data_IF_396625114019
#
_entry.id   IF_396625114019
#
_cell.length_a   1.000
_cell.length_b   1.000
_cell.length_c   1.000
_cell.angle_alpha   90.00
_cell.angle_beta   90.00
_cell.angle_gamma   90.00
#
_symmetry.space_group_name_H-M   'P 1'
#
loop_
_entity.id
_entity.type
_entity.pdbx_description
1 polymer ?
#
# COMPACT_ATOMS: atom_id res chain seq x y z
N UNK A 1 -8.47 6.22 96.04
CA UNK A 1 -9.26 5.64 94.94
C UNK A 1 -9.08 6.20 93.30
N UNK A 2 -8.27 5.95 92.92
CA UNK A 2 -7.66 6.69 91.29
C UNK A 2 -7.59 5.83 89.93
N UNK A 3 -7.60 4.17 90.48
CA UNK A 3 -7.94 3.13 89.59
C UNK A 3 -9.08 3.09 88.54
N UNK A 4 -10.01 3.91 88.86
CA UNK A 4 -11.58 3.39 87.98
C UNK A 4 -11.37 4.46 86.76
N UNK A 5 -10.99 5.67 87.09
CA UNK A 5 -10.92 6.38 85.68
C UNK A 5 -9.61 6.29 84.42
N UNK A 6 -8.43 5.64 85.27
CA UNK A 6 -7.61 4.95 84.30
C UNK A 6 -7.76 4.23 83.19
N UNK A 7 -8.65 3.36 83.87
CA UNK A 7 -9.45 1.70 83.24
C UNK A 7 -10.30 2.82 81.97
N UNK A 8 -11.17 3.53 82.65
CA UNK A 8 -12.67 4.28 81.40
C UNK A 8 -11.68 4.78 80.35
N UNK A 9 -10.52 5.72 80.91
CA UNK A 9 -9.91 6.25 79.72
C UNK A 9 -9.50 5.44 79.04
N UNK A 10 -8.34 4.29 79.02
CA UNK A 10 -7.84 3.05 78.42
C UNK A 10 -9.26 2.35 77.94
N UNK A 11 -9.64 2.57 77.81
CA UNK A 11 -11.16 1.99 77.36
C UNK A 11 -11.75 2.80 76.29
N UNK A 12 -11.84 3.55 76.62
CA UNK A 12 -12.21 4.73 75.73
C UNK A 12 -11.27 5.30 74.34
N UNK A 13 -10.04 5.25 74.58
CA UNK A 13 -8.88 5.24 73.77
C UNK A 13 -9.01 4.15 72.49
N UNK A 14 -8.88 3.13 73.17
CA UNK A 14 -9.21 1.63 72.11
C UNK A 14 -10.55 1.67 71.83
N UNK A 15 -11.78 2.04 72.10
CA UNK A 15 -12.76 2.32 71.30
C UNK A 15 -12.39 3.63 70.29
N UNK A 16 -11.43 4.81 70.26
CA UNK A 16 -11.43 5.43 69.45
C UNK A 16 -10.52 5.25 68.24
N UNK A 17 -9.46 4.26 69.11
CA UNK A 17 -8.85 3.13 68.04
C UNK A 17 -9.46 2.80 66.88
N UNK A 18 -10.27 1.93 67.37
CA UNK A 18 -11.14 0.48 66.70
C UNK A 18 -12.07 1.54 65.69
N UNK A 19 -12.69 2.70 65.86
CA UNK A 19 -13.24 3.51 65.23
C UNK A 19 -12.69 4.14 64.02
N UNK A 20 -11.37 4.58 64.26
CA UNK A 20 -10.66 5.25 63.11
C UNK A 20 -10.32 4.01 62.39
N UNK A 21 -9.71 2.71 62.96
CA UNK A 21 -9.57 1.61 62.23
C UNK A 21 -10.75 1.15 61.05
N UNK A 22 -11.89 1.66 61.54
CA UNK A 22 -13.44 1.08 60.98
C UNK A 22 -13.34 2.02 59.68
N UNK A 23 -13.03 3.18 60.45
CA UNK A 23 -12.99 4.31 58.79
C UNK A 23 -11.91 4.08 58.20
N UNK A 24 -10.74 3.70 58.20
CA UNK A 24 -9.69 3.68 57.72
C UNK A 24 -10.50 2.09 56.50
N UNK A 25 -10.65 1.14 57.13
CA UNK A 25 -11.06 0.04 56.35
C UNK A 25 -12.25 0.14 55.23
N UNK A 26 -13.37 0.75 55.73
CA UNK A 26 -14.47 1.36 54.95
C UNK A 26 -13.81 2.00 53.87
N UNK A 27 -12.84 3.15 53.87
CA UNK A 27 -12.34 3.97 52.92
C UNK A 27 -11.65 2.93 51.30
N UNK A 28 -11.53 2.15 52.30
CA UNK A 28 -10.16 1.48 51.57
C UNK A 28 -11.35 0.41 50.76
N UNK A 29 -12.33 -0.14 51.23
CA UNK A 29 -13.59 -0.79 50.87
C UNK A 29 -14.09 0.02 49.67
N UNK A 30 -14.41 0.90 49.60
CA UNK A 30 -14.69 2.00 48.94
C UNK A 30 -14.23 2.37 47.71
N UNK A 31 -12.84 2.50 48.17
CA UNK A 31 -11.84 2.77 46.83
C UNK A 31 -11.50 1.08 46.06
N UNK A 32 -11.59 0.47 46.67
CA UNK A 32 -11.69 -1.16 45.54
C UNK A 32 -12.90 -1.33 45.04
N UNK A 33 -14.35 -1.18 45.32
CA UNK A 33 -15.53 -1.04 44.83
C UNK A 33 -15.45 -0.19 43.69
N UNK A 34 -15.22 0.90 43.80
CA UNK A 34 -14.86 1.81 42.69
C UNK A 34 -14.04 1.86 41.86
N UNK A 35 -12.78 1.87 42.06
CA UNK A 35 -11.83 0.59 41.04
C UNK A 35 -12.31 -0.54 40.38
N UNK A 36 -13.09 -1.51 40.84
CA UNK A 36 -13.70 -2.50 40.65
C UNK A 36 -14.65 -2.19 39.21
N UNK A 37 -15.56 -0.66 39.15
CA UNK A 37 -16.60 -0.16 38.63
C UNK A 37 -15.72 0.42 37.55
N UNK A 38 -14.71 1.01 37.58
CA UNK A 38 -13.82 1.42 36.60
C UNK A 38 -13.54 0.35 36.05
N UNK A 39 -12.82 -0.24 36.21
CA UNK A 39 -12.31 -1.82 35.36
C UNK A 39 -13.41 -2.76 34.74
N UNK A 40 -14.65 -2.86 35.44
CA UNK A 40 -16.13 -3.10 34.70
C UNK A 40 -16.34 -2.66 33.10
N UNK A 41 -16.44 -1.35 33.43
CA UNK A 41 -16.42 -0.57 32.53
C UNK A 41 -16.18 -0.19 31.34
N UNK A 42 -14.31 -0.14 31.78
CA UNK A 42 -13.17 -0.35 30.81
C UNK A 42 -13.11 -1.58 30.05
N UNK A 43 -13.58 -2.87 30.37
CA UNK A 43 -13.64 -4.15 29.87
C UNK A 43 -14.98 -3.79 29.10
N UNK A 44 -16.11 -3.73 29.44
CA UNK A 44 -17.15 -3.81 28.81
C UNK A 44 -17.42 -2.93 27.26
N UNK A 45 -16.24 -1.65 27.39
CA UNK A 45 -15.60 -0.73 26.28
C UNK A 45 -15.11 -1.62 25.60
N UNK A 46 -13.86 -2.15 25.59
CA UNK A 46 -12.84 -3.07 25.01
C UNK A 46 -13.67 -3.62 24.42
N UNK A 47 -14.15 -4.37 24.87
CA UNK A 47 -15.02 -5.38 23.90
C UNK A 47 -15.81 -5.40 23.12
N UNK A 48 -17.47 -4.06 23.33
CA UNK A 48 -17.38 -3.72 22.11
C UNK A 48 -16.29 -3.07 21.13
N UNK A 49 -15.63 -2.18 21.37
CA UNK A 49 -14.41 -1.99 20.57
C UNK A 49 -13.72 -3.22 19.41
N UNK A 50 -13.73 -4.30 19.78
CA UNK A 50 -13.07 -6.14 19.32
C UNK A 50 -14.33 -6.09 18.82
N UNK A 51 -15.47 -6.17 19.11
CA UNK A 51 -16.25 -6.89 18.24
C UNK A 51 -16.63 -5.98 16.90
N UNK A 52 -16.34 -4.59 17.36
CA UNK A 52 -16.47 -3.23 15.52
C UNK A 52 -15.31 -3.45 15.12
N UNK A 53 -14.43 -3.99 15.40
CA UNK A 53 -12.94 -3.70 15.06
C UNK A 53 -13.35 -5.29 14.01
N UNK A 54 -13.36 -6.34 14.90
CA UNK A 54 -13.56 -8.02 13.71
C UNK A 54 -14.99 -7.62 13.00
N UNK A 55 -15.96 -6.67 13.19
CA UNK A 55 -17.25 -6.65 12.07
C UNK A 55 -16.21 -6.01 10.82
N UNK A 56 -15.73 -4.91 11.09
CA UNK A 56 -14.51 -4.35 10.08
C UNK A 56 -13.74 -5.14 9.41
N UNK A 57 -13.28 -5.78 9.98
CA UNK A 57 -12.09 -6.88 9.76
C UNK A 57 -12.86 -7.67 8.64
N UNK A 58 -14.00 -8.31 8.87
CA UNK A 58 -14.59 -9.27 8.30
C UNK A 58 -15.17 -8.36 7.07
N UNK A 59 -16.34 -7.57 6.91
CA UNK A 59 -16.35 -6.65 6.12
C UNK A 59 -15.19 -6.27 4.67
N UNK A 60 -13.85 -5.45 5.22
CA UNK A 60 -12.97 -5.58 4.73
C UNK A 60 -12.72 -6.75 3.91
N UNK A 61 -12.21 -7.88 4.34
CA UNK A 61 -12.48 -9.55 3.66
C UNK A 61 -13.08 -9.41 2.78
N UNK A 62 -14.53 -9.57 2.88
CA UNK A 62 -15.46 -9.24 1.87
C UNK A 62 -15.29 -8.36 0.46
N UNK A 63 -15.29 -7.43 0.94
CA UNK A 63 -14.80 -6.69 -0.12
C UNK A 63 -13.60 -6.58 -0.79
N UNK A 64 -12.70 -6.94 -0.68
CA UNK A 64 -11.58 -7.66 -0.79
C UNK A 64 -12.07 -9.25 -1.85
N UNK A 65 -12.37 -9.80 -1.56
CA UNK A 65 -13.05 -11.31 -1.93
C UNK A 65 -13.40 -10.63 -3.19
N UNK A 66 -14.92 -9.67 -3.06
CA UNK A 66 -15.40 -9.26 -4.26
C UNK A 66 -14.62 -8.44 -5.54
N UNK A 67 -13.42 -7.79 -4.65
CA UNK A 67 -12.67 -7.31 -5.79
C UNK A 67 -11.88 -8.52 -6.59
N UNK A 68 -11.24 -8.93 -6.21
CA UNK A 68 -10.10 -10.52 -6.69
C UNK A 68 -11.61 -11.20 -7.85
N UNK A 69 -12.70 -11.25 -7.24
CA UNK A 69 -13.86 -11.97 -8.05
C UNK A 69 -13.84 -11.10 -9.46
N UNK A 70 -14.29 -10.19 -9.57
CA UNK A 70 -14.69 -9.15 -10.14
C UNK A 70 -13.21 -8.87 -11.35
N UNK A 71 -12.10 -8.96 -10.60
CA UNK A 71 -10.90 -8.75 -11.56
C UNK A 71 -10.45 -9.73 -12.64
N UNK A 72 -11.15 -10.88 -11.71
CA UNK A 72 -10.49 -12.67 -12.52
C UNK A 72 -12.03 -12.45 -13.27
N UNK A 73 -12.72 -12.90 -13.35
CA UNK A 73 -14.06 -12.55 -14.08
C UNK A 73 -13.90 -11.20 -15.30
N UNK A 74 -13.60 -10.10 -15.16
CA UNK A 74 -12.84 -9.03 -16.36
C UNK A 74 -11.98 -9.90 -17.12
N UNK A 75 -10.67 -10.47 -16.46
CA UNK A 75 -10.14 -11.00 -17.19
C UNK A 75 -10.65 -12.32 -18.56
N UNK A 76 -11.69 -12.93 -17.86
CA UNK A 76 -11.90 -13.54 -18.90
C UNK A 76 -12.99 -13.28 -19.64
N UNK A 77 -13.42 -12.35 -19.55
CA UNK A 77 -13.97 -11.10 -21.11
C UNK A 77 -13.32 -10.68 -22.33
N UNK A 78 -12.09 -10.55 -21.45
CA UNK A 78 -10.84 -10.14 -22.50
C UNK A 78 -10.04 -11.33 -22.95
N UNK A 79 -9.96 -12.31 -22.83
CA UNK A 79 -9.59 -13.63 -23.27
C UNK A 79 -10.20 -14.43 -24.50
N UNK A 80 -11.38 -13.25 -24.58
CA UNK A 80 -12.13 -13.84 -26.35
C UNK A 80 -11.06 -13.27 -27.27
N UNK A 81 -10.47 -12.51 -26.91
CA UNK A 81 -9.94 -11.64 -28.09
C UNK A 81 -8.15 -11.57 -28.07
N UNK A 82 -7.47 -12.51 -27.49
CA UNK A 82 -5.95 -12.54 -27.62
C UNK A 82 -5.60 -13.68 -26.90
N UNK A 83 -5.55 -14.99 -27.68
CA UNK A 83 -4.48 -15.96 -27.09
C UNK A 83 -3.23 -15.26 -26.89
N UNK A 84 -2.17 -15.91 -25.72
CA UNK A 84 -1.49 -15.13 -25.33
C UNK A 84 -1.35 -14.48 -23.96
N UNK A 85 -1.62 -15.05 -23.21
CA UNK A 85 -1.22 -14.63 -21.83
C UNK A 85 -0.85 -15.94 -21.00
N UNK A 86 1.04 -15.68 -20.76
CA UNK A 86 1.50 -16.91 -20.51
C UNK A 86 0.99 -17.07 -18.49
N UNK A 87 0.99 -18.56 -18.81
CA UNK A 87 0.69 -19.46 -17.16
C UNK A 87 1.44 -19.59 -16.77
N UNK A 88 2.94 -18.26 -16.39
CA UNK A 88 3.64 -18.98 -15.91
C UNK A 88 3.74 -17.82 -14.27
N UNK A 89 2.73 -16.89 -14.29
CA UNK A 89 2.90 -15.68 -12.92
C UNK A 89 2.44 -15.68 -12.11
N UNK A 90 1.82 -16.93 -11.18
CA UNK A 90 1.15 -17.31 -10.70
C UNK A 90 1.75 -18.59 -9.47
N UNK A 91 2.94 -18.61 -9.59
CA UNK A 91 4.07 -19.61 -8.64
C UNK A 91 3.49 -18.55 -7.22
N UNK A 92 2.63 -18.88 -6.53
CA UNK A 92 2.43 -18.83 -5.22
C UNK A 92 3.33 -19.26 -4.22
N UNK A 93 4.43 -17.57 -3.55
CA UNK A 93 5.28 -18.04 -2.55
C UNK A 93 5.53 -16.51 -2.11
N UNK A 94 4.32 -15.86 -1.13
CA UNK A 94 4.48 -15.28 -0.78
C UNK A 94 4.03 -15.56 1.32
N UNK A 95 4.49 -16.69 1.57
CA UNK A 95 5.20 -16.85 2.85
C UNK A 95 6.09 -17.21 3.45
N UNK A 96 7.06 -16.57 3.72
CA UNK A 96 8.50 -16.57 4.56
C UNK A 96 9.24 -15.39 4.62
N UNK A 97 9.20 -15.02 5.73
CA UNK A 97 10.55 -14.25 6.24
C UNK A 97 11.33 -14.99 6.99
N UNK A 98 12.52 -14.32 6.35
CA UNK A 98 14.07 -14.67 7.17
C UNK A 98 14.98 -15.11 6.53
N UNK A 99 15.96 -15.25 6.10
CA UNK A 99 17.22 -15.31 5.17
C UNK A 99 17.98 -14.33 5.21
N UNK A 100 18.99 -15.04 5.67
CA UNK A 100 20.05 -13.72 5.52
C UNK A 100 20.68 -13.59 3.68
N UNK A 101 20.97 -11.94 3.83
CA UNK A 101 21.35 -11.11 2.47
C UNK A 101 22.65 -12.08 2.23
N UNK A 102 23.07 -12.87 0.90
CA UNK A 102 24.11 -13.15 0.09
C UNK A 102 24.15 -12.43 -1.26
N UNK A 103 25.60 -11.72 -1.50
CA UNK A 103 25.40 -11.22 -2.69
C UNK A 103 25.37 -12.06 -3.92
N UNK A 104 25.21 -11.63 -5.40
CA UNK A 104 24.94 -12.79 -6.10
C UNK A 104 26.17 -13.01 -6.82
N UNK A 105 26.43 -14.54 -7.17
CA UNK A 105 28.16 -14.50 -8.03
C UNK A 105 28.02 -13.61 -8.84
N UNK A 106 29.10 -13.29 -9.77
CA UNK A 106 29.57 -12.58 -11.16
C UNK A 106 29.43 -13.12 -12.28
N UNK A 107 29.07 -12.27 -13.38
CA UNK A 107 28.14 -12.36 -14.61
C UNK A 107 29.93 -13.26 -15.13
N UNK A 108 29.78 -14.50 -15.76
CA UNK A 108 30.11 -14.89 -16.73
C UNK A 108 29.80 -15.09 -18.04
N UNK A 109 30.24 -14.25 -19.27
CA UNK A 109 30.00 -14.27 -21.05
C UNK A 109 29.92 -15.82 -21.69
N UNK A 110 29.15 -15.93 -22.15
CA UNK A 110 29.38 -16.95 -22.96
C UNK A 110 28.28 -16.59 -24.53
N UNK A 111 28.99 -16.78 -25.34
CA UNK A 111 27.83 -16.40 -26.60
C UNK A 111 27.30 -17.97 -27.16
N UNK A 112 26.24 -18.19 -27.78
CA UNK A 112 25.71 -19.77 -27.99
C UNK A 112 25.52 -19.06 -29.23
N UNK A 113 25.39 -19.42 -30.29
CA UNK A 113 24.90 -19.67 -31.85
C UNK A 113 24.12 -20.71 -31.83
N UNK A 114 22.64 -20.37 -32.17
CA UNK A 114 21.49 -21.55 -32.39
C UNK A 114 20.57 -21.10 -33.19
N UNK A 115 20.93 -21.50 -34.56
CA UNK A 115 20.50 -22.05 -35.71
C UNK A 115 19.12 -22.93 -35.90
N UNK A 116 17.88 -22.71 -35.59
CA UNK A 116 16.94 -23.18 -36.55
C UNK A 116 15.86 -22.50 -37.50
N UNK A 117 15.87 -22.79 -38.62
CA UNK A 117 14.90 -21.94 -39.88
C UNK A 117 13.73 -22.71 -39.16
N UNK A 118 12.33 -22.81 -39.70
CA UNK A 118 11.59 -23.17 -40.38
C UNK A 118 10.48 -22.40 -41.02
N UNK A 119 10.34 -22.58 -42.08
CA UNK A 119 9.54 -22.36 -42.93
C UNK A 119 8.28 -23.27 -42.79
N UNK A 120 6.93 -21.92 -42.76
CA UNK A 120 5.28 -22.82 -42.94
C UNK A 120 4.76 -21.26 -44.52
N UNK A 121 4.55 -22.04 -45.58
CA UNK A 121 4.09 -21.17 -46.12
C UNK A 121 2.72 -21.42 -45.98
N UNK A 122 1.71 -20.38 -46.09
CA UNK A 122 0.10 -20.61 -46.36
C UNK A 122 -0.71 -19.42 -45.96
N UNK A 123 -0.69 -18.92 -47.36
CA UNK A 123 -2.66 -18.60 -47.18
C UNK A 123 -2.81 -17.14 -47.04
N UNK A 124 -3.28 -16.78 -47.92
CA UNK A 124 -4.07 -15.18 -48.03
C UNK A 124 -5.78 -15.75 -47.77
N UNK A 125 -6.08 -14.62 -46.82
CA UNK A 125 -7.32 -14.32 -46.71
C UNK A 125 -7.46 -12.96 -46.65
N UNK A 126 -8.63 -12.51 -47.22
CA UNK A 126 -9.16 -11.04 -47.50
C UNK A 126 -9.33 -10.29 -45.88
N UNK A 127 -9.14 -9.36 -45.52
CA UNK A 127 -9.30 -8.00 -44.92
C UNK A 127 -10.57 -7.18 -45.47
N UNK A 128 -12.00 -7.18 -44.34
CA UNK A 128 -12.99 -6.25 -44.52
C UNK A 128 -12.80 -4.97 -43.95
N UNK A 129 -12.30 -3.78 -44.79
CA UNK A 129 -12.48 -2.47 -44.97
C UNK A 129 -13.28 -2.12 -43.99
N UNK A 130 -13.25 -1.62 -42.74
CA UNK A 130 -14.33 -1.00 -41.78
C UNK A 130 -13.97 1.04 -42.04
N UNK A 131 -14.92 1.28 -42.78
CA UNK A 131 -15.39 2.51 -43.03
C UNK A 131 -15.98 2.52 -41.77
N UNK A 132 -16.03 3.76 -40.69
CA UNK A 132 -16.52 4.42 -39.58
C UNK A 132 -17.60 5.28 -40.42
N UNK A 133 -18.65 4.69 -40.60
CA UNK A 133 -20.05 5.55 -41.10
C UNK A 133 -20.66 5.80 -39.60
N UNK A 134 -20.87 6.91 -39.29
CA UNK A 134 -21.63 7.76 -38.04
C UNK A 134 -23.18 7.33 -38.51
N UNK A 135 -23.76 6.68 -37.58
CA UNK A 135 -25.22 7.09 -37.18
C UNK A 135 -26.29 5.91 -36.37
N UNK A 136 -26.55 6.65 -35.23
CA UNK A 136 -28.14 6.32 -34.98
C UNK A 136 -28.58 4.84 -34.55
N UNK A 137 -28.63 4.68 -33.13
CA UNK A 137 -29.54 3.95 -32.80
C UNK A 137 -29.59 2.45 -31.88
N UNK A 138 -29.51 3.10 -30.27
CA UNK A 138 -29.83 2.06 -29.37
C UNK A 138 -30.39 2.82 -28.27
N UNK A 139 -31.64 3.13 -28.48
CA UNK A 139 -32.57 3.62 -26.91
C UNK A 139 -33.14 2.17 -26.67
N UNK A 140 -32.29 1.65 -25.51
CA UNK A 140 -32.44 0.57 -24.94
C UNK A 140 -32.70 0.37 -23.25
N UNK A 141 -33.75 0.99 -23.00
CA UNK A 141 -34.75 0.37 -21.89
C UNK A 141 -33.87 -0.53 -20.52
N UNK A 142 -32.39 0.19 -19.88
CA UNK A 142 -32.51 -0.70 -18.88
C UNK A 142 -31.67 0.76 -17.90
N UNK A 143 -32.55 1.72 -17.13
CA UNK A 143 -31.65 2.22 -16.59
C UNK A 143 -31.07 1.06 -15.27
N UNK A 144 -30.24 0.81 -14.90
CA UNK A 144 -29.14 0.49 -13.55
C UNK A 144 -29.49 1.60 -12.69
N UNK A 145 -30.20 1.08 -11.52
CA UNK A 145 -30.46 2.34 -10.23
C UNK A 145 -29.36 2.59 -10.03
N UNK A 146 -29.52 4.09 -10.26
CA UNK A 146 -28.19 4.93 -9.63
C UNK A 146 -28.57 5.56 -8.56
N UNK A 147 -29.66 5.34 -7.64
CA UNK A 147 -29.31 5.99 -6.41
C UNK A 147 -28.45 5.00 -5.71
N UNK A 148 -28.06 3.81 -6.14
CA UNK A 148 -26.50 3.64 -5.33
C UNK A 148 -25.38 4.33 -5.27
N UNK A 149 -25.44 5.39 -6.08
CA UNK A 149 -23.91 6.35 -5.78
C UNK A 149 -24.24 7.43 -5.93
N UNK A 150 -25.37 8.25 -4.90
CA UNK A 150 -25.88 9.27 -4.27
C UNK A 150 -24.81 8.98 -2.67
N UNK A 151 -24.43 8.05 -2.26
CA UNK A 151 -23.63 7.44 -0.88
C UNK A 151 -22.47 7.62 -0.72
N UNK A 152 -21.80 8.01 -1.37
CA UNK A 152 -20.37 9.26 -1.19
C UNK A 152 -21.06 10.39 -0.36
N UNK A 153 -20.88 10.43 0.95
CA UNK A 153 -20.84 11.80 1.41
C UNK A 153 -19.51 12.54 0.86
N UNK A 154 -20.44 13.97 0.48
CA UNK A 154 -19.00 15.33 -0.13
C UNK A 154 -17.84 15.30 1.21
N UNK A 155 -18.33 14.77 2.24
CA UNK A 155 -17.38 14.56 3.25
C UNK A 155 -16.39 13.67 3.06
N UNK A 156 -17.02 12.04 2.44
CA UNK A 156 -15.76 11.39 2.79
C UNK A 156 -15.06 11.81 1.40
N UNK A 157 -15.42 12.29 0.46
CA UNK A 157 -14.64 12.44 -0.43
C UNK A 157 -13.59 13.43 -0.27
N UNK A 158 -13.67 14.41 0.33
CA UNK A 158 -13.23 15.78 0.92
C UNK A 158 -12.11 14.81 2.12
N UNK A 159 -12.31 14.21 2.85
CA UNK A 159 -11.42 13.05 3.58
C UNK A 159 -10.42 12.57 3.44
N UNK A 160 -11.00 11.66 2.11
CA UNK A 160 -9.81 10.65 1.23
C UNK A 160 -9.00 11.86 0.43
N UNK A 161 -9.84 13.13 -0.05
CA UNK A 161 -8.45 13.59 -0.90
C UNK A 161 -7.65 14.20 0.05
N UNK A 162 -7.50 14.63 1.15
CA UNK A 162 -6.66 14.77 2.38
C UNK A 162 -6.04 13.89 2.83
N UNK A 163 -6.45 12.38 2.91
CA UNK A 163 -5.63 11.02 2.70
C UNK A 163 -4.73 10.99 1.52
N UNK A 164 -5.41 11.12 0.04
CA UNK A 164 -4.65 11.13 -0.59
C UNK A 164 -3.04 12.23 -0.59
N UNK A 165 -3.19 13.63 -0.16
CA UNK A 165 -2.31 14.49 -0.44
C UNK A 165 -1.42 14.42 0.84
N UNK A 166 -1.95 14.11 1.86
CA UNK A 166 -0.83 13.39 3.05
C UNK A 166 0.21 12.68 2.65
N UNK A 167 -0.46 11.47 1.91
CA UNK A 167 0.69 10.31 1.50
C UNK A 167 1.40 11.00 0.54
N UNK A 168 1.32 11.65 -0.21
CA UNK A 168 1.45 12.56 -1.36
C UNK A 168 2.94 13.25 -0.82
N UNK A 169 2.23 14.13 0.33
CA UNK A 169 3.55 14.46 0.95
C UNK A 169 4.59 13.78 1.78
N UNK A 170 4.07 12.80 2.72
CA UNK A 170 5.00 11.39 2.96
C UNK A 170 5.91 11.01 2.00
N UNK A 171 5.49 10.82 0.59
CA UNK A 171 6.14 9.89 -0.42
C UNK A 171 7.12 11.15 -0.79
N UNK A 172 6.71 12.64 -0.96
CA UNK A 172 7.57 13.22 -1.81
C UNK A 172 8.65 13.84 -0.98
N UNK A 173 8.80 13.51 0.68
CA UNK A 173 9.70 13.88 1.91
C UNK A 173 10.49 12.69 1.92
N UNK A 174 9.93 11.52 1.93
CA UNK A 174 10.66 10.11 1.83
C UNK A 174 11.92 10.41 0.45
N UNK A 175 11.28 10.53 -0.89
CA UNK A 175 11.70 10.47 -1.34
C UNK A 175 12.46 11.77 -1.46
N UNK A 176 12.57 12.64 -1.13
CA UNK A 176 13.70 13.99 -0.79
C UNK A 176 14.56 13.43 -0.22
N UNK A 177 14.63 12.80 1.36
CA UNK A 177 15.48 12.65 1.64
C UNK A 177 16.27 11.23 1.06
N UNK A 178 16.25 10.43 0.08
CA UNK A 178 16.87 9.72 -0.21
C UNK A 178 17.55 10.72 -1.42
N UNK A 179 17.19 11.09 -2.24
CA UNK A 179 17.83 12.01 -3.16
C UNK A 179 18.73 12.86 -2.50
N UNK A 180 18.67 13.66 -0.95
CA UNK A 180 19.60 13.69 -0.61
C UNK A 180 20.77 13.28 -0.21
N UNK A 181 20.82 11.78 0.75
CA UNK A 181 21.73 10.50 0.82
C UNK A 181 22.57 10.25 -0.24
N UNK A 182 21.82 10.61 -1.55
CA UNK A 182 22.90 9.93 -2.84
C UNK A 182 23.38 10.91 -3.01
N UNK A 183 22.78 12.56 -3.46
CA UNK A 183 23.52 13.27 -3.48
C UNK A 183 24.67 13.56 -2.99
N UNK A 184 24.56 13.68 -1.59
CA UNK A 184 25.05 13.72 -0.69
C UNK A 184 26.52 12.20 -0.53
N UNK A 185 26.36 11.18 -0.73
CA UNK A 185 27.34 10.40 -1.29
C UNK A 185 28.06 10.45 -2.75
N UNK A 186 26.97 11.12 -3.58
CA UNK A 186 28.06 11.61 -4.78
C UNK A 186 29.05 12.39 -4.49
N UNK A 187 29.00 13.39 -3.42
CA UNK A 187 29.95 14.27 -3.23
C UNK A 187 30.86 13.72 -2.29
N UNK A 188 30.66 13.36 -1.62
CA UNK A 188 32.04 12.65 -1.33
C UNK A 188 32.90 11.61 -1.93
N UNK A 189 32.26 10.45 -2.96
CA UNK A 189 32.96 9.63 -3.87
C UNK A 189 33.28 10.69 -4.80
N UNK A 190 32.87 11.90 -5.14
CA UNK A 190 33.40 12.23 -6.33
C UNK A 190 35.07 12.94 -6.58
N UNK A 191 35.49 13.01 -4.86
CA UNK A 191 36.73 13.57 -5.08
C UNK A 191 37.82 12.56 -5.11
N UNK A 192 37.26 11.14 -4.90
CA UNK A 192 38.09 9.71 -5.05
C UNK A 192 38.14 9.09 -6.79
N UNK A 193 36.99 9.77 -7.72
CA UNK A 193 36.62 9.71 -8.93
C UNK A 193 37.82 9.43 -10.25
N UNK A 194 38.20 9.01 -10.58
CA UNK A 194 39.41 8.58 -11.38
C UNK A 194 38.80 8.79 -13.12
N UNK A 195 39.11 10.00 -13.55
CA UNK A 195 38.50 10.30 -14.57
C UNK A 195 39.56 9.07 -16.14
N UNK A 196 39.95 8.93 -15.89
CA UNK A 196 40.92 7.86 -16.65
C UNK A 196 39.78 6.47 -16.88
N UNK A 197 39.02 6.20 -16.04
CA UNK A 197 38.21 4.96 -16.00
C UNK A 197 36.40 5.01 -16.07
N UNK A 198 36.51 6.53 -16.64
CA UNK A 198 34.95 6.42 -16.89
C UNK A 198 34.65 5.68 -18.27
N UNK A 199 33.46 5.13 -18.16
CA UNK A 199 32.60 4.45 -19.12
C UNK A 199 31.95 5.23 -19.73
N UNK A 200 31.69 4.87 -21.47
CA UNK A 200 30.90 5.44 -21.89
C UNK A 200 29.35 5.62 -21.17
N UNK A 201 28.94 4.63 -20.79
CA UNK A 201 27.37 4.33 -19.93
C UNK A 201 27.73 6.04 -18.87
N UNK A 202 28.69 5.99 -18.34
CA UNK A 202 28.88 6.99 -17.32
C UNK A 202 28.48 8.50 -17.88
N UNK A 203 29.51 8.70 -18.99
CA UNK A 203 29.32 9.55 -20.29
C UNK A 203 27.76 10.04 -20.71
N UNK A 204 26.95 9.20 -21.11
CA UNK A 204 25.35 9.17 -21.75
C UNK A 204 24.41 10.07 -20.27
N UNK A 205 24.85 8.81 -19.49
CA UNK A 205 24.25 9.36 -17.77
C UNK A 205 24.20 10.49 -17.36
N UNK A 206 25.41 10.73 -17.49
CA UNK A 206 26.11 12.52 -17.19
C UNK A 206 25.28 13.51 -18.20
N UNK A 207 25.06 13.11 -19.21
CA UNK A 207 24.05 14.35 -20.27
C UNK A 207 23.02 14.04 -19.93
N UNK A 208 22.37 13.14 -19.87
CA UNK A 208 21.04 12.85 -19.41
C UNK A 208 20.75 13.65 -18.08
N UNK A 209 21.27 13.44 -17.21
CA UNK A 209 20.94 14.48 -15.76
C UNK A 209 21.35 15.97 -16.16
N UNK A 210 22.29 16.19 -16.98
CA UNK A 210 22.49 17.82 -17.40
C UNK A 210 21.29 18.02 -17.94
N UNK A 211 20.78 17.37 -19.09
CA UNK A 211 19.71 17.51 -19.63
C UNK A 211 18.32 17.79 -19.12
N UNK A 212 18.18 17.20 -17.80
CA UNK A 212 17.13 16.90 -16.80
C UNK A 212 16.48 15.39 -17.14
N UNK A 213 16.95 14.69 -18.03
CA UNK A 213 15.78 13.72 -18.67
C UNK A 213 15.84 12.63 -17.19
N UNK A 214 14.57 12.70 -16.79
CA UNK A 214 14.15 10.92 -16.20
C UNK A 214 13.79 10.14 -17.50
N UNK A 215 13.67 8.73 -16.27
CA UNK A 215 13.31 7.80 -17.10
C UNK A 215 11.55 7.35 -17.84
N UNK A 216 10.73 8.61 -16.74
CA UNK A 216 9.64 8.70 -16.96
C UNK A 216 9.48 9.58 -18.38
N UNK A 217 9.74 10.78 -18.02
CA UNK A 217 10.24 11.75 -19.35
C UNK A 217 10.51 11.61 -20.70
N UNK A 218 11.41 10.43 -20.59
CA UNK A 218 12.07 9.92 -21.66
C UNK A 218 11.13 9.03 -22.33
N UNK A 219 10.55 8.02 -21.26
CA UNK A 219 8.92 7.37 -22.11
C UNK A 219 8.39 8.09 -22.39
N UNK A 220 7.80 9.26 -21.80
CA UNK A 220 6.51 10.13 -21.81
C UNK A 220 7.06 10.65 -23.64
N UNK A 221 8.31 11.39 -23.61
CA UNK A 221 8.36 11.81 -25.00
C UNK A 221 8.66 10.45 -26.22
N UNK A 222 9.17 9.15 -26.32
CA UNK A 222 9.74 8.63 -26.77
C UNK A 222 8.01 7.66 -27.59
N UNK A 223 7.19 7.81 -26.48
CA UNK A 223 5.86 7.45 -26.78
C UNK A 223 4.96 8.47 -27.19
N UNK A 224 5.30 10.08 -27.22
CA UNK A 224 4.48 10.95 -28.06
C UNK A 224 4.46 10.38 -29.69
N UNK A 225 3.17 11.10 -29.99
CA UNK A 225 2.52 11.38 -31.08
C UNK A 225 2.15 9.50 -31.61
N UNK A 226 1.11 9.54 -32.96
CA UNK A 226 0.77 8.23 -33.16
C UNK A 226 1.64 7.37 -33.81
N UNK A 227 0.91 6.13 -33.59
CA UNK A 227 1.68 4.46 -34.16
C UNK A 227 2.49 4.99 -35.57
N UNK A 228 1.55 5.11 -36.44
CA UNK A 228 2.58 5.22 -37.99
C UNK A 228 3.75 6.07 -37.68
N UNK A 229 3.68 7.36 -37.26
CA UNK A 229 4.97 7.86 -37.16
C UNK A 229 6.37 7.13 -36.77
N UNK A 230 5.77 6.56 -35.44
CA UNK A 230 7.15 6.22 -34.53
C UNK A 230 7.43 4.76 -35.07
N UNK A 231 6.56 4.06 -35.84
CA UNK A 231 6.83 3.12 -37.13
C UNK A 231 7.71 4.12 -38.29
N UNK A 232 7.51 4.72 -38.72
CA UNK A 232 8.00 5.61 -39.58
C UNK A 232 9.36 5.71 -39.41
N UNK A 233 10.19 6.33 -38.16
CA UNK A 233 10.80 7.11 -37.73
C UNK A 233 11.95 5.84 -37.12
N UNK A 234 11.62 4.51 -36.90
CA UNK A 234 12.62 3.20 -36.51
C UNK A 234 12.60 2.87 -37.81
N UNK A 235 11.64 2.78 -38.93
CA UNK A 235 12.15 2.27 -40.23
C UNK A 235 13.58 3.28 -40.87
N UNK A 236 13.47 4.50 -40.55
CA UNK A 236 15.04 5.19 -40.64
C UNK A 236 16.17 5.57 -39.94
N UNK A 237 16.04 4.66 -38.32
CA UNK A 237 17.15 4.88 -37.87
C UNK A 237 18.32 3.43 -38.40
#
# INVERSE_FOLDING_TARGET
>A
MPTSHLLSAKTQEEKMLMEHKVREAELLVSTMVEEGERRATESERLQQELIRARFSEKQAKEKLNTLVKTFNSSICHSAANSSIVNSSILGTSLLNNSTMHLPPPAYSHSLAIGSTNDLVVGSAVDLPDLTLESTEALNSTYAPDLTSLDLLNDTDVEQLSLEIEKERVEYLERSRHLQQQLRHLKSEIEVLKVEENQTLLDAVYHEQLRTGETKYSTLRRTRSGNTRTRVAFFEEL
#
